data_IF_563507192120
#
_entry.id   IF_563507192120
#
_cell.length_a   1.000
_cell.length_b   1.000
_cell.length_c   1.000
_cell.angle_alpha   90.00
_cell.angle_beta   90.00
_cell.angle_gamma   90.00
#
_symmetry.space_group_name_H-M   'P 1'
#
loop_
_entity.id
_entity.type
_entity.pdbx_description
1 polymer ?
#
# COMPACT_ATOMS: atom_id res chain seq x y z
N UNK A 1 -14.36 -4.32 -26.19
CA UNK A 1 -13.98 -3.18 -25.95
C UNK A 1 -14.59 -2.49 -24.44
N UNK A 2 -15.53 -2.56 -24.44
CA UNK A 2 -16.48 -2.14 -23.73
C UNK A 2 -16.35 -2.42 -22.10
N UNK A 3 -16.19 -3.56 -22.15
CA UNK A 3 -16.38 -4.42 -21.05
C UNK A 3 -14.72 -4.18 -20.44
N UNK A 4 -13.70 -3.38 -21.53
CA UNK A 4 -12.43 -3.76 -20.76
C UNK A 4 -12.51 -2.17 -20.15
N UNK A 5 -12.86 -1.14 -20.82
CA UNK A 5 -13.14 0.22 -20.72
C UNK A 5 -13.57 0.32 -19.07
N UNK A 6 -14.67 -0.49 -18.65
CA UNK A 6 -15.10 -0.32 -17.54
C UNK A 6 -14.94 -0.75 -16.35
N UNK A 7 -13.79 -1.90 -16.73
CA UNK A 7 -13.14 -2.65 -15.73
C UNK A 7 -11.76 -2.02 -15.36
N UNK A 8 -11.44 -0.98 -15.96
CA UNK A 8 -10.19 -0.13 -15.94
C UNK A 8 -10.89 0.99 -14.95
N UNK A 9 -11.90 1.94 -15.42
CA UNK A 9 -12.87 2.83 -14.33
C UNK A 9 -12.86 2.24 -13.00
N UNK A 10 -13.69 1.20 -12.86
CA UNK A 10 -13.76 0.19 -11.86
C UNK A 10 -12.63 0.27 -10.68
N UNK A 11 -11.41 -0.44 -11.55
CA UNK A 11 -10.07 -0.84 -10.78
C UNK A 11 -9.36 0.62 -10.23
N UNK A 12 -9.71 2.10 -10.71
CA UNK A 12 -9.06 3.47 -10.43
C UNK A 12 -10.10 3.77 -9.32
N UNK A 13 -11.26 3.26 -9.61
CA UNK A 13 -12.55 3.67 -8.28
C UNK A 13 -11.73 3.12 -6.97
N UNK A 14 -12.25 1.49 -7.21
CA UNK A 14 -11.46 1.19 -6.09
C UNK A 14 -9.91 0.96 -5.43
N UNK A 15 -9.10 1.97 -6.23
CA UNK A 15 -7.59 2.56 -5.73
C UNK A 15 -8.05 3.54 -4.88
N UNK A 16 -8.44 4.48 -6.18
CA UNK A 16 -8.73 6.08 -5.26
C UNK A 16 -9.26 5.85 -3.83
N UNK A 17 -10.32 5.08 -3.47
CA UNK A 17 -10.81 4.88 -2.64
C UNK A 17 -9.96 4.66 -1.33
N UNK A 18 -8.99 2.77 -1.86
CA UNK A 18 -7.96 2.90 -0.78
C UNK A 18 -6.97 3.67 -0.43
N UNK A 19 -7.00 4.53 -1.68
CA UNK A 19 -5.75 5.62 -1.37
C UNK A 19 -5.85 7.16 -0.54
N UNK A 20 -7.59 7.04 -0.47
CA UNK A 20 -7.77 7.87 0.55
C UNK A 20 -7.99 7.14 1.78
N UNK A 21 -8.49 6.29 1.70
CA UNK A 21 -8.15 5.52 3.30
C UNK A 21 -6.99 5.24 3.98
N UNK A 22 -5.66 5.03 2.97
CA UNK A 22 -5.25 4.62 3.64
C UNK A 22 -4.40 6.32 4.00
N UNK A 23 -4.72 7.47 3.05
CA UNK A 23 -3.63 9.03 3.90
C UNK A 23 -4.90 9.28 4.98
N UNK A 24 -5.96 8.76 5.03
CA UNK A 24 -6.61 9.29 6.70
C UNK A 24 -5.64 8.27 7.75
N UNK A 25 -5.58 7.20 7.60
CA UNK A 25 -4.74 6.29 8.27
C UNK A 25 -3.15 7.02 8.45
N UNK A 26 -2.18 7.66 7.84
CA UNK A 26 -1.18 7.86 7.86
C UNK A 26 -1.21 9.07 7.42
N UNK A 27 -1.63 10.50 8.75
CA UNK A 27 -1.28 11.93 8.85
C UNK A 27 -0.47 12.27 9.56
N UNK A 28 0.54 11.30 9.89
CA UNK A 28 1.34 11.45 10.49
C UNK A 28 2.73 11.00 9.61
N UNK A 29 2.90 10.56 8.31
CA UNK A 29 3.82 10.40 7.55
C UNK A 29 3.20 10.93 5.63
N UNK A 30 4.31 11.07 5.04
CA UNK A 30 3.69 11.43 3.73
C UNK A 30 3.95 10.34 2.63
N UNK A 31 3.79 9.21 3.24
CA UNK A 31 3.35 8.05 2.27
C UNK A 31 2.15 8.10 1.06
N UNK A 32 2.66 7.32 -0.03
CA UNK A 32 1.52 7.30 -0.70
C UNK A 32 1.24 5.70 -1.37
N UNK A 33 0.34 5.13 -1.06
CA UNK A 33 0.12 3.53 -1.49
C UNK A 33 -0.04 4.30 -2.90
N UNK A 34 1.02 2.73 -3.46
CA UNK A 34 1.53 2.62 -4.62
C UNK A 34 0.54 0.82 -5.15
N UNK A 35 0.04 0.07 -4.65
CA UNK A 35 -0.63 -0.62 -4.85
C UNK A 35 -1.92 -1.00 -3.52
N UNK A 36 -2.82 -1.96 -3.78
CA UNK A 36 -3.84 -1.98 -2.56
C UNK A 36 -3.66 -2.97 -1.70
N UNK A 37 -3.55 -2.89 -0.24
CA UNK A 37 -3.11 -4.08 0.25
C UNK A 37 -3.90 -3.87 1.68
N UNK A 38 -3.98 -4.65 2.84
CA UNK A 38 -4.66 -4.42 3.89
C UNK A 38 -3.99 -3.88 4.74
N UNK A 39 -4.17 -2.66 4.96
CA UNK A 39 -3.88 -1.52 5.78
C UNK A 39 -3.81 -2.12 7.09
N UNK A 40 -4.38 -2.96 7.66
CA UNK A 40 -4.28 -3.80 9.10
C UNK A 40 -2.94 -4.10 9.20
N UNK A 41 -2.14 -4.49 7.87
CA UNK A 41 -1.11 -5.21 8.39
C UNK A 41 0.29 -3.99 7.92
N UNK A 42 -0.16 -3.04 7.51
CA UNK A 42 1.01 -2.19 7.40
C UNK A 42 1.47 -0.74 8.28
N UNK A 43 2.16 -0.59 9.11
CA UNK A 43 2.41 0.45 9.82
C UNK A 43 3.49 1.22 9.64
N UNK A 44 3.21 2.07 9.29
CA UNK A 44 4.30 3.55 9.27
C UNK A 44 4.39 4.44 10.07
N UNK A 45 5.98 4.56 10.40
CA UNK A 45 6.42 5.95 11.56
C UNK A 45 6.14 7.39 10.96
N UNK A 46 6.42 7.90 12.20
CA UNK A 46 6.19 9.22 11.82
C UNK A 46 7.37 10.02 10.74
N UNK A 47 6.54 10.85 9.53
CA UNK A 47 7.22 11.63 8.98
C UNK A 47 8.51 10.82 7.85
N UNK A 48 8.20 9.69 7.85
CA UNK A 48 8.56 8.45 6.23
C UNK A 48 7.92 8.78 4.91
N UNK A 49 8.51 9.20 4.03
CA UNK A 49 8.22 9.45 2.91
C UNK A 49 8.13 7.99 1.72
N UNK A 50 7.22 8.65 0.40
CA UNK A 50 7.65 7.29 -0.46
C UNK A 50 6.42 6.75 -0.64
N UNK A 51 6.55 5.94 -2.03
CA UNK A 51 5.30 4.84 -2.42
C UNK A 51 5.82 3.65 -1.81
N UNK A 52 4.47 3.14 -1.46
CA UNK A 52 4.11 1.63 -0.46
C UNK A 52 4.22 1.04 -1.43
N UNK A 53 4.54 0.04 -1.99
CA UNK A 53 3.84 -0.87 -3.20
C UNK A 53 4.44 -1.95 -1.38
N UNK A 54 3.26 -2.71 -1.14
CA UNK A 54 2.88 -4.16 -0.43
C UNK A 54 2.16 -5.48 -1.48
N UNK A 55 3.07 -6.32 -1.56
CA UNK A 55 2.62 -7.49 -2.51
C UNK A 55 2.37 -8.18 -1.26
N UNK A 56 0.79 -8.40 -0.87
CA UNK A 56 0.26 -9.91 0.18
C UNK A 56 0.32 -11.16 -0.90
N UNK A 57 0.32 -11.91 0.05
CA UNK A 57 0.60 -13.26 -0.68
C UNK A 57 -0.70 -14.17 0.54
N UNK A 58 -1.51 -13.19 0.96
CA UNK A 58 -3.05 -14.28 1.91
C UNK A 58 -2.41 -14.12 3.28
N UNK A 59 -1.33 -14.25 3.87
CA UNK A 59 -0.75 -14.31 5.51
C UNK A 59 -1.26 -13.28 6.16
N UNK A 60 -2.44 -13.54 7.21
CA UNK A 60 -3.00 -12.18 7.65
C UNK A 60 -2.55 -11.94 8.76
N UNK A 61 -1.45 -12.65 9.20
CA UNK A 61 -0.65 -13.01 10.25
C UNK A 61 0.98 -11.81 9.92
N UNK A 62 0.80 -11.92 8.66
CA UNK A 62 2.42 -11.48 8.17
C UNK A 62 2.29 -9.74 8.22
N UNK A 63 2.99 -8.87 9.15
CA UNK A 63 2.90 -7.77 8.57
C UNK A 63 4.03 -6.44 8.37
N UNK A 64 3.68 -5.61 8.14
CA UNK A 64 5.35 -4.48 7.35
C UNK A 64 5.40 -3.39 8.22
N UNK A 65 6.03 -3.40 9.45
CA UNK A 65 6.33 -2.25 9.53
C UNK A 65 7.44 -1.25 9.17
N UNK A 66 7.29 -0.02 9.00
CA UNK A 66 8.53 1.22 8.13
C UNK A 66 8.45 1.75 9.70
N UNK A 67 9.68 2.10 9.56
CA UNK A 67 9.51 3.23 11.01
C UNK A 67 10.29 4.51 10.59
N UNK A 68 10.14 5.74 11.73
CA UNK A 68 10.11 6.78 11.03
C UNK A 68 11.48 7.86 10.47
N UNK A 69 10.64 8.60 9.96
CA UNK A 69 11.79 9.33 9.29
C UNK A 69 12.47 8.67 7.79
N UNK A 70 11.81 7.98 7.09
CA UNK A 70 12.68 6.54 6.29
C UNK A 70 11.98 7.69 5.14
N UNK A 71 12.94 7.00 3.60
CA UNK A 71 12.90 7.59 2.76
C UNK A 71 12.88 6.31 1.75
N UNK A 72 11.68 6.12 0.97
CA UNK A 72 11.13 4.89 0.23
C UNK A 72 11.48 5.67 -1.04
N UNK A 73 12.62 4.87 -1.76
CA UNK A 73 12.77 4.87 -3.58
C UNK A 73 11.32 4.43 -4.06
N UNK A 74 11.21 4.56 -4.88
CA UNK A 74 10.53 4.42 -5.97
C UNK A 74 10.58 3.24 -6.36
N UNK A 75 9.67 2.49 -6.53
CA UNK A 75 10.20 0.65 -7.18
C UNK A 75 10.33 -0.28 -5.89
N UNK A 76 10.91 0.42 -5.11
CA UNK A 76 10.90 -0.45 -3.67
C UNK A 76 9.64 -1.13 -3.40
N UNK A 77 9.47 -2.87 -3.24
CA UNK A 77 8.35 -3.63 -2.86
C UNK A 77 8.71 -4.33 -1.76
N UNK A 78 7.46 -3.90 -0.74
CA UNK A 78 7.48 -5.44 0.46
C UNK A 78 6.52 -6.29 0.63
N UNK A 79 7.49 -7.40 0.90
CA UNK A 79 6.42 -8.63 0.69
C UNK A 79 6.32 -8.95 2.09
N UNK A 80 4.90 -9.50 1.81
CA UNK A 80 4.15 -9.48 3.36
C UNK A 80 3.28 -10.81 3.00
N UNK A 81 3.75 -11.79 4.18
CA UNK A 81 3.37 -13.36 3.86
C UNK A 81 3.51 -14.31 2.96
N UNK A 82 5.03 -13.51 2.19
CA UNK A 82 5.64 -14.71 1.04
C UNK A 82 6.88 -15.44 1.66
N UNK A 83 6.05 -16.31 2.01
CA UNK A 83 6.83 -17.23 3.04
C UNK A 83 8.01 -17.85 1.52
N UNK A 84 9.42 -17.75 1.94
CA UNK A 84 9.82 -18.31 1.16
C UNK A 84 10.58 -18.85 1.38
N UNK A 85 11.30 -19.47 1.95
CA UNK A 85 12.16 -19.99 2.24
C UNK A 85 12.48 -20.55 2.11
#
# INVERSE_FOLDING_TARGET
>A
MLGLLLTKIKNKIIFDRFARKFRKQNTHNFTTPASIFNLQNVCIGKATYGAINVLDYGNNDAKVRIGSFCSIASGVKFLSGGGII
#
